data_IF_381937524505
#
_entry.id   IF_381937524505
#
_cell.length_a   1.000
_cell.length_b   1.000
_cell.length_c   1.000
_cell.angle_alpha   90.00
_cell.angle_beta   90.00
_cell.angle_gamma   90.00
#
_symmetry.space_group_name_H-M   'P 1'
#
loop_
_entity.id
_entity.type
_entity.pdbx_description
1 polymer ?
#
# COMPACT_ATOMS: atom_id res chain seq x y z
N UNK A 1 -15.54 -9.81 7.35
CA UNK A 1 -14.15 -9.13 6.29
C UNK A 1 -13.48 -9.05 7.42
N UNK A 2 -12.31 -9.51 7.32
CA UNK A 2 -11.14 -9.39 8.02
C UNK A 2 -10.48 -8.36 7.99
N UNK A 3 -9.86 -7.03 8.71
CA UNK A 3 -9.17 -6.43 8.22
C UNK A 3 -7.91 -6.79 7.86
N UNK A 4 -6.72 -6.74 6.39
CA UNK A 4 -6.09 -7.45 6.19
C UNK A 4 -5.12 -6.10 6.88
N UNK A 5 -4.07 -6.75 7.88
CA UNK A 5 -3.10 -5.85 8.77
C UNK A 5 -1.80 -6.40 8.41
N UNK A 6 -1.63 -4.80 7.59
CA UNK A 6 -0.04 -4.79 7.15
C UNK A 6 0.93 -3.99 8.18
N UNK A 7 1.92 -3.74 7.69
CA UNK A 7 2.94 -2.85 8.32
C UNK A 7 4.08 -2.66 7.46
N UNK A 8 4.31 -1.25 7.07
CA UNK A 8 5.26 -0.67 6.51
C UNK A 8 6.69 -0.72 7.02
N UNK A 9 7.69 -1.66 6.84
CA UNK A 9 8.46 -1.76 7.96
C UNK A 9 9.97 -0.86 7.37
N UNK A 10 9.84 -0.61 5.85
CA UNK A 10 10.75 0.71 5.69
C UNK A 10 10.58 0.64 3.51
N UNK A 11 11.72 1.15 3.08
CA UNK A 11 11.78 1.72 1.64
C UNK A 11 13.11 1.66 1.60
N UNK A 12 13.21 1.57 0.48
CA UNK A 12 14.71 1.56 -0.30
C UNK A 12 14.51 2.07 -1.44
N UNK A 13 16.02 2.31 -2.72
CA UNK A 13 16.02 2.07 -3.57
C UNK A 13 16.61 1.32 -4.20
N UNK A 14 16.30 0.81 -5.25
CA UNK A 14 16.97 -0.64 -6.17
C UNK A 14 16.50 -0.24 -7.89
N UNK A 15 17.76 -0.20 -8.00
CA UNK A 15 18.07 0.30 -9.97
C UNK A 15 17.23 0.96 -9.97
N UNK A 16 17.10 2.12 -9.75
CA UNK A 16 16.52 3.38 -9.60
C UNK A 16 15.13 3.29 -9.35
N UNK A 17 14.29 2.22 -8.71
CA UNK A 17 12.78 1.74 -8.60
C UNK A 17 12.86 1.64 -6.94
N UNK A 18 11.66 2.65 -6.16
CA UNK A 18 11.18 2.77 -4.94
C UNK A 18 10.60 1.80 -4.54
N UNK A 19 11.39 0.74 -3.79
CA UNK A 19 10.76 -0.63 -3.06
C UNK A 19 10.23 -0.54 -1.75
N UNK A 20 9.27 -1.15 -1.75
CA UNK A 20 8.75 -1.07 -0.21
C UNK A 20 8.57 -2.66 0.52
N UNK A 21 8.83 -2.33 1.64
CA UNK A 21 9.36 -3.78 2.43
C UNK A 21 7.79 -3.84 3.50
N UNK A 22 6.65 -4.63 3.34
CA UNK A 22 5.63 -4.50 4.02
C UNK A 22 5.39 -6.20 4.77
N UNK A 23 5.41 -5.85 5.55
CA UNK A 23 4.93 -7.18 6.81
C UNK A 23 3.40 -7.13 6.75
N UNK A 24 3.13 -8.32 6.24
CA UNK A 24 1.71 -8.88 6.48
C UNK A 24 1.64 -9.90 7.51
N UNK A 25 0.63 -10.74 8.01
CA UNK A 25 0.30 -11.43 9.10
C UNK A 25 1.02 -13.12 8.67
N UNK A 26 1.32 -13.02 7.06
CA UNK A 26 2.22 -14.35 6.70
C UNK A 26 3.40 -14.44 6.31
N UNK A 27 4.02 -12.87 6.64
CA UNK A 27 5.35 -12.59 5.80
C UNK A 27 5.75 -11.13 5.89
N UNK A 28 6.75 -11.27 5.24
CA UNK A 28 7.61 -9.94 4.96
C UNK A 28 7.75 -9.91 3.19
N UNK A 29 7.16 -9.11 2.57
CA UNK A 29 7.36 -8.66 0.93
C UNK A 29 7.79 -7.46 0.48
N UNK A 30 8.98 -7.44 -0.72
CA UNK A 30 9.30 -6.24 -0.90
C UNK A 30 8.69 -6.49 -2.31
N UNK A 31 8.40 -5.13 -2.31
CA UNK A 31 8.14 -4.61 -3.72
C UNK A 31 7.58 -3.52 -4.22
N UNK A 32 7.50 -3.19 -5.52
CA UNK A 32 8.04 -2.01 -5.99
C UNK A 32 6.61 -1.04 -5.75
N UNK A 33 6.65 0.27 -5.74
CA UNK A 33 5.85 1.36 -5.27
C UNK A 33 4.55 0.94 -5.86
N UNK A 34 4.94 0.74 -7.17
CA UNK A 34 3.40 0.49 -8.01
C UNK A 34 2.44 -0.94 -7.36
N UNK A 35 3.52 -2.03 -7.59
CA UNK A 35 2.67 -2.74 -7.25
C UNK A 35 2.09 -2.94 -5.84
N UNK A 36 2.83 -2.81 -5.15
CA UNK A 36 2.24 -1.68 -3.13
C UNK A 36 1.29 -1.05 -3.05
N UNK A 37 0.97 0.03 -4.30
CA UNK A 37 0.21 0.82 -4.42
C UNK A 37 -1.52 0.04 -4.37
N UNK A 38 -1.10 -0.46 -5.74
CA UNK A 38 -1.99 -1.79 -6.25
C UNK A 38 -2.78 -2.72 -5.08
N UNK A 39 -1.67 -3.58 -4.28
CA UNK A 39 -2.27 -4.28 -3.16
C UNK A 39 -2.40 -3.79 -2.04
N UNK A 40 -2.29 -2.30 -1.45
CA UNK A 40 -2.88 -1.39 -0.59
C UNK A 40 -4.42 -0.93 -0.91
N UNK A 41 -4.50 -1.13 -2.21
CA UNK A 41 -5.70 -0.49 -2.68
C UNK A 41 -7.14 -1.46 -2.44
N UNK A 42 -6.55 -2.71 -2.93
CA UNK A 42 -7.02 -3.70 -2.68
C UNK A 42 -7.31 -4.11 -1.53
N UNK A 43 -6.31 -3.84 -0.64
CA UNK A 43 -6.55 -3.73 1.14
C UNK A 43 -7.67 -3.43 2.16
N UNK A 44 -8.21 -2.11 0.85
CA UNK A 44 -8.47 -1.23 1.62
C UNK A 44 -9.88 -0.75 0.89
N UNK A 45 -10.78 -1.32 1.00
CA UNK A 45 -11.75 -1.13 -0.78
C UNK A 45 -12.39 0.20 -0.04
N UNK A 46 -12.68 0.42 1.05
CA UNK A 46 -13.14 1.63 1.24
C UNK A 46 -12.49 2.93 0.89
N UNK A 47 -11.17 3.09 0.55
CA UNK A 47 -10.34 3.77 0.23
C UNK A 47 -10.86 4.43 -1.65
N UNK A 48 -11.57 3.10 -2.13
CA UNK A 48 -11.80 3.31 -3.63
C UNK A 48 -13.27 2.90 -3.65
N UNK A 49 -14.16 4.37 -4.88
CA UNK A 49 -15.70 4.07 -4.85
C UNK A 49 -15.62 4.08 -6.21
N UNK A 50 -16.39 3.50 -6.64
CA UNK A 50 -16.57 2.92 -8.08
C UNK A 50 -14.99 2.70 -9.33
N UNK A 51 -14.10 2.23 -8.68
CA UNK A 51 -12.69 1.61 -9.34
C UNK A 51 -12.02 3.16 -9.29
N UNK A 52 -12.41 4.12 -8.64
CA UNK A 52 -11.80 5.83 -8.89
C UNK A 52 -11.43 5.24 -7.14
N UNK A 53 -9.83 5.63 -7.12
CA UNK A 53 -9.06 5.71 -5.39
C UNK A 53 -9.94 6.96 -5.22
N UNK A 54 -10.54 6.99 -4.30
CA UNK A 54 -10.80 7.99 -3.30
C UNK A 54 -9.85 9.07 -2.43
N UNK A 55 -9.46 10.17 -3.78
CA UNK A 55 -8.72 11.35 -2.96
C UNK A 55 -9.52 11.99 -1.96
N UNK A 56 -9.38 11.65 -0.63
CA UNK A 56 -9.43 12.23 0.41
C UNK A 56 -8.90 12.78 0.76
N UNK A 57 -9.15 14.26 0.14
CA UNK A 57 -8.24 15.69 0.30
C UNK A 57 -7.63 15.18 1.58
N UNK A 58 -6.53 15.51 1.54
CA UNK A 58 -5.32 15.83 2.31
C UNK A 58 -5.55 17.13 2.41
N UNK A 59 -6.18 17.59 3.76
CA UNK A 59 -6.44 19.21 4.15
C UNK A 59 -4.94 19.09 4.85
N UNK A 60 -3.89 19.16 3.99
CA UNK A 60 -2.67 19.78 4.74
C UNK A 60 -3.31 21.06 5.80
N UNK A 61 -3.17 20.88 6.99
CA UNK A 61 -2.93 22.39 7.72
C UNK A 61 -2.68 23.29 7.40
#
# INVERSE_FOLDING_TARGET
MDKIRFEIVGNFISHGKYMFIVKFEHGTHVMPEEEWKWVFGQLRPERWKNGNRVRQNRKLA
#
